data_IF_430627688105
#
_entry.id   IF_430627688105
#
_cell.length_a   1.000
_cell.length_b   1.000
_cell.length_c   1.000
_cell.angle_alpha   90.00
_cell.angle_beta   90.00
_cell.angle_gamma   90.00
#
_symmetry.space_group_name_H-M   'P 1'
#
loop_
_entity.id
_entity.type
_entity.pdbx_description
1 polymer ?
#
# COMPACT_ATOMS: atom_id res chain seq x y z
N UNK A 1 -3.58 22.39 -29.73
CA UNK A 1 -3.27 23.28 -28.50
C UNK A 1 -2.32 23.45 -27.84
N UNK A 2 -1.87 24.97 -27.60
CA UNK A 2 -0.15 24.89 -27.26
C UNK A 2 -0.33 24.55 -25.42
N UNK A 3 0.67 23.62 -25.20
CA UNK A 3 0.57 22.97 -23.91
C UNK A 3 1.12 24.46 -22.80
N UNK A 4 0.79 24.57 -22.13
CA UNK A 4 0.96 25.95 -21.50
C UNK A 4 2.15 25.80 -19.83
N UNK A 5 2.55 26.92 -20.18
CA UNK A 5 4.29 26.74 -19.05
C UNK A 5 3.56 26.14 -17.52
N UNK A 6 2.55 25.58 -17.30
CA UNK A 6 2.07 25.03 -16.27
C UNK A 6 2.31 23.87 -16.45
N UNK A 7 1.57 23.56 -17.59
CA UNK A 7 1.71 21.64 -18.03
C UNK A 7 2.77 21.36 -17.97
N UNK A 8 3.53 22.42 -18.35
CA UNK A 8 5.30 21.63 -18.70
C UNK A 8 5.81 21.00 -17.53
N UNK A 9 5.31 22.28 -16.55
CA UNK A 9 6.17 22.18 -15.61
C UNK A 9 5.62 21.30 -14.53
N UNK A 10 4.18 20.64 -14.54
CA UNK A 10 3.89 19.38 -14.30
C UNK A 10 4.26 17.93 -14.75
N UNK A 11 3.87 18.30 -16.05
CA UNK A 11 4.76 17.43 -16.80
C UNK A 11 6.32 16.93 -16.43
N UNK A 12 7.23 18.05 -16.61
CA UNK A 12 8.44 17.46 -15.69
C UNK A 12 8.42 17.44 -14.18
N UNK A 13 7.87 17.72 -13.70
CA UNK A 13 7.79 17.36 -12.36
C UNK A 13 6.90 15.79 -11.93
N UNK A 14 6.32 15.15 -13.01
CA UNK A 14 5.86 13.61 -13.18
C UNK A 14 6.91 12.81 -13.35
N UNK A 15 7.90 13.41 -14.44
CA UNK A 15 9.00 12.81 -15.01
C UNK A 15 10.33 12.65 -14.29
N UNK A 16 10.46 13.75 -13.06
CA UNK A 16 11.20 13.50 -12.21
C UNK A 16 10.92 12.59 -10.96
N UNK A 17 9.31 12.64 -10.70
CA UNK A 17 8.74 11.56 -9.39
C UNK A 17 9.04 10.08 -10.17
N UNK A 18 9.13 9.71 -11.71
CA UNK A 18 8.87 8.51 -12.06
C UNK A 18 10.05 8.14 -12.29
N UNK A 19 11.18 8.89 -12.52
CA UNK A 19 13.03 8.32 -12.63
C UNK A 19 13.40 8.15 -11.14
N UNK A 20 13.06 9.15 -10.07
CA UNK A 20 13.24 9.09 -8.75
C UNK A 20 13.06 7.80 -7.95
N UNK A 21 11.44 7.67 -8.79
CA UNK A 21 11.33 6.17 -8.08
C UNK A 21 12.09 4.89 -8.77
N UNK A 22 12.56 5.15 -10.28
CA UNK A 22 12.94 3.96 -10.41
C UNK A 22 14.57 4.29 -10.03
N UNK A 23 15.50 5.09 -9.62
CA UNK A 23 16.74 5.08 -9.64
C UNK A 23 16.70 4.45 -7.74
N UNK A 24 15.83 5.31 -7.15
CA UNK A 24 15.49 4.66 -5.37
C UNK A 24 15.18 3.47 -5.45
N UNK A 25 14.54 3.06 -6.65
CA UNK A 25 14.32 1.30 -6.42
C UNK A 25 15.76 0.71 -6.72
N UNK A 26 16.31 0.64 -7.55
CA UNK A 26 17.74 0.70 -7.67
C UNK A 26 18.96 0.59 -6.61
N UNK A 27 19.24 1.88 -5.89
CA UNK A 27 20.07 1.98 -5.45
C UNK A 27 20.08 2.01 -3.74
N UNK A 28 18.25 2.28 -3.57
CA UNK A 28 17.92 2.80 -2.46
C UNK A 28 18.20 4.38 -2.42
N UNK A 29 17.68 4.38 -1.25
CA UNK A 29 17.97 6.64 -1.10
C UNK A 29 19.48 6.76 -0.47
N UNK A 30 19.89 6.01 0.31
CA UNK A 30 21.45 6.93 0.23
C UNK A 30 22.17 6.46 -1.19
N UNK A 31 21.88 5.11 -1.94
CA UNK A 31 22.75 5.06 -2.83
C UNK A 31 22.36 5.80 -4.38
N UNK A 32 21.30 6.23 -4.22
CA UNK A 32 20.67 7.15 -5.27
C UNK A 32 21.46 8.35 -5.14
N UNK A 33 22.03 8.78 -6.80
CA UNK A 33 22.58 9.99 -7.12
C UNK A 33 21.11 10.91 -7.69
N UNK A 34 21.82 12.40 -7.39
CA UNK A 34 20.61 13.05 -8.04
C UNK A 34 21.00 13.25 -9.08
N UNK A 35 22.26 13.18 -9.74
CA UNK A 35 22.38 13.10 -11.18
C UNK A 35 22.05 11.76 -11.66
N UNK A 36 22.45 10.68 -11.45
CA UNK A 36 21.63 9.65 -12.01
C UNK A 36 19.73 9.44 -12.53
N UNK A 37 19.26 10.65 -10.96
CA UNK A 37 17.59 11.20 -11.59
C UNK A 37 17.05 12.24 -12.24
N UNK A 38 18.37 13.28 -12.66
CA UNK A 38 18.35 14.39 -13.77
C UNK A 38 18.43 13.54 -15.56
N UNK A 39 19.43 12.52 -15.32
CA UNK A 39 19.33 12.27 -16.63
C UNK A 39 18.48 11.40 -16.90
N UNK A 40 18.08 9.63 -15.56
CA UNK A 40 17.05 9.18 -15.98
C UNK A 40 15.41 9.86 -16.32
N UNK A 41 15.16 10.98 -16.01
CA UNK A 41 14.05 12.09 -16.03
C UNK A 41 14.17 12.81 -17.32
N UNK A 42 14.98 12.90 -18.04
CA UNK A 42 16.41 13.15 -19.46
C UNK A 42 15.86 15.02 -19.18
N UNK A 43 16.37 16.04 -18.15
CA UNK A 43 15.98 16.66 -17.59
C UNK A 43 17.72 17.69 -17.32
N UNK A 44 18.01 18.97 -17.29
CA UNK A 44 19.60 19.43 -16.06
C UNK A 44 19.30 19.44 -15.24
N UNK A 45 20.26 19.09 -13.88
CA UNK A 45 20.50 18.98 -13.06
C UNK A 45 19.73 20.64 -11.90
N UNK A 46 19.69 21.74 -12.89
CA UNK A 46 19.47 22.85 -12.39
C UNK A 46 17.46 22.76 -12.52
N UNK A 47 17.05 21.95 -13.39
CA UNK A 47 15.56 22.06 -13.62
C UNK A 47 15.08 20.66 -12.18
N UNK A 48 16.27 19.70 -12.21
CA UNK A 48 15.73 19.30 -10.81
C UNK A 48 15.61 19.89 -9.63
N UNK A 49 16.47 20.67 -9.06
CA UNK A 49 16.67 21.78 -8.20
C UNK A 49 15.46 22.67 -7.95
N UNK A 50 15.14 23.35 -9.15
CA UNK A 50 13.66 24.08 -9.30
C UNK A 50 13.08 23.32 -8.53
N UNK A 51 12.49 22.01 -9.11
CA UNK A 51 11.26 21.14 -8.59
C UNK A 51 11.97 20.75 -7.00
N UNK A 52 12.37 20.06 -6.84
CA UNK A 52 13.05 19.83 -5.53
C UNK A 52 14.18 20.00 -5.14
N UNK A 53 14.55 20.82 -3.65
CA UNK A 53 15.37 20.96 -3.26
C UNK A 53 16.76 20.34 -3.35
N UNK A 54 16.26 18.83 -2.38
CA UNK A 54 17.11 17.88 -2.03
C UNK A 54 16.46 16.47 -2.68
N UNK A 55 17.29 15.46 -2.43
CA UNK A 55 17.28 14.40 -2.73
C UNK A 55 15.75 13.13 -1.49
N UNK A 56 15.62 14.11 -0.76
CA UNK A 56 14.87 13.86 0.55
C UNK A 56 13.39 14.15 0.05
N UNK A 57 13.22 15.49 -0.50
CA UNK A 57 11.93 16.27 -0.83
C UNK A 57 11.47 15.32 -2.11
N UNK A 58 12.74 15.27 -2.76
CA UNK A 58 11.90 14.00 -3.91
C UNK A 58 11.25 13.12 -3.53
N UNK A 59 11.70 12.58 -2.73
CA UNK A 59 11.47 11.30 -1.78
C UNK A 59 10.58 11.18 -1.10
N UNK A 60 10.34 12.43 0.28
CA UNK A 60 9.05 12.42 0.51
C UNK A 60 8.00 12.90 -0.74
N UNK A 61 8.00 13.43 -1.57
CA UNK A 61 7.03 13.22 -2.38
C UNK A 61 6.54 12.34 -2.95
N UNK A 62 7.45 11.55 -3.43
CA UNK A 62 7.04 9.84 -3.76
C UNK A 62 6.26 9.22 -2.88
N UNK A 63 6.48 9.39 -1.41
CA UNK A 63 6.17 8.96 -0.72
C UNK A 63 4.30 8.84 -0.75
N UNK A 64 4.36 10.40 -0.87
CA UNK A 64 3.06 11.11 -0.39
C UNK A 64 2.56 10.74 -1.73
N UNK A 65 2.99 10.78 -2.92
CA UNK A 65 2.19 10.21 -4.21
C UNK A 65 1.33 8.93 -4.07
N UNK A 66 2.36 7.99 -3.63
CA UNK A 66 1.88 6.53 -3.77
C UNK A 66 0.97 6.50 -2.54
N UNK A 67 0.66 7.04 -1.32
CA UNK A 67 -0.29 7.24 -0.25
C UNK A 67 -1.34 7.39 -0.93
N UNK A 68 -1.26 8.80 -1.60
CA UNK A 68 -2.41 9.09 -2.29
C UNK A 68 -2.95 8.08 -3.19
N UNK A 69 -2.38 7.61 -4.15
CA UNK A 69 -2.75 5.89 -4.75
C UNK A 69 -3.38 4.96 -4.06
N UNK A 70 -2.86 4.91 -2.41
CA UNK A 70 -3.41 3.84 -1.88
C UNK A 70 -4.67 4.36 -1.36
N UNK A 71 -4.84 4.96 -1.23
CA UNK A 71 -5.99 5.89 -0.31
C UNK A 71 -6.98 5.61 -1.36
N UNK A 72 -6.86 6.32 -2.45
CA UNK A 72 -8.00 6.55 -3.36
C UNK A 72 -8.66 4.89 -4.44
N UNK A 73 -7.19 4.01 -4.04
CA UNK A 73 -7.98 2.70 -4.76
C UNK A 73 -8.52 2.08 -3.66
N UNK A 74 -8.54 2.10 -2.42
CA UNK A 74 -9.08 1.43 -1.18
C UNK A 74 -10.45 2.34 -1.18
N UNK A 75 -10.88 3.63 -1.25
CA UNK A 75 -11.88 4.08 -1.69
C UNK A 75 -12.80 3.35 -3.01
N UNK A 76 -12.06 3.32 -3.89
CA UNK A 76 -12.47 2.84 -5.14
C UNK A 76 -13.39 1.76 -5.01
N UNK A 77 -12.45 0.71 -3.94
CA UNK A 77 -12.49 -1.00 -3.95
C UNK A 77 -13.78 -0.69 -2.58
N UNK A 78 -14.02 0.24 -2.12
CA UNK A 78 -15.43 0.20 -0.87
C UNK A 78 -16.66 0.41 -2.12
N UNK A 79 -16.87 0.36 -3.26
CA UNK A 79 -17.75 0.86 -4.19
C UNK A 79 -17.48 -0.27 -5.48
N UNK A 80 -16.72 -0.73 -5.47
CA UNK A 80 -16.67 -2.23 -6.49
C UNK A 80 -17.40 -3.48 -6.38
N UNK A 81 -18.23 -3.92 -5.14
CA UNK A 81 -18.71 -4.90 -5.43
C UNK A 81 -20.28 -4.65 -4.04
N UNK A 82 -21.16 -5.12 -4.79
CA UNK A 82 -22.54 -5.02 -3.71
C UNK A 82 -22.33 -5.83 -2.19
N UNK A 83 -21.20 -6.84 -2.26
CA UNK A 83 -21.05 -7.68 -1.30
C UNK A 83 -19.75 -6.74 -0.54
N UNK A 84 -19.51 -6.99 0.74
CA UNK A 84 -18.35 -6.76 1.63
C UNK A 84 -17.12 -7.48 1.88
N UNK A 85 -17.63 -8.58 1.50
CA UNK A 85 -16.22 -9.73 1.20
C UNK A 85 -15.38 -9.45 -0.59
N UNK A 86 -16.47 -8.73 -1.41
CA UNK A 86 -15.86 -8.32 -2.86
C UNK A 86 -15.10 -7.31 -2.81
N UNK A 87 -15.73 -6.26 -1.85
CA UNK A 87 -15.15 -4.78 -1.67
C UNK A 87 -13.42 -5.29 -1.31
N UNK A 88 -13.71 -6.05 0.19
CA UNK A 88 -12.70 -5.93 0.95
C UNK A 88 -11.49 -6.84 -0.20
N UNK A 89 -12.19 -7.66 -0.81
CA UNK A 89 -11.16 -8.62 -1.73
C UNK A 89 -10.32 -7.54 -2.30
N UNK A 90 -11.23 -6.59 -3.57
CA UNK A 90 -11.08 -5.54 -4.57
C UNK A 90 -10.00 -4.78 -3.92
N UNK A 91 -10.28 -4.62 -2.33
CA UNK A 91 -8.83 -3.67 -1.60
C UNK A 91 -7.64 -4.47 -1.59
N UNK A 92 -7.74 -5.55 -1.40
CA UNK A 92 -6.49 -6.21 -1.32
C UNK A 92 -5.97 -6.58 -2.75
N UNK A 93 -6.49 -6.90 -3.28
CA UNK A 93 -6.21 -6.89 -4.89
C UNK A 93 -5.07 -5.52 -5.26
N UNK A 94 -6.19 -4.53 -4.67
CA UNK A 94 -5.19 -3.47 -5.37
C UNK A 94 -4.29 -2.92 -4.47
N UNK A 95 -4.19 -3.29 -3.55
CA UNK A 95 -2.93 -3.20 -2.52
C UNK A 95 -1.33 -3.93 -3.06
N UNK A 96 -2.22 -5.39 -3.33
CA UNK A 96 -1.04 -6.46 -3.98
C UNK A 96 -0.56 -5.74 -5.19
N UNK A 97 -1.64 -5.34 -5.93
CA UNK A 97 -1.18 -5.19 -7.40
C UNK A 97 0.10 -3.81 -7.15
N UNK A 98 -0.56 -2.37 -6.31
CA UNK A 98 0.30 -1.63 -5.77
C UNK A 98 2.07 -2.32 -5.04
N UNK A 99 1.93 -3.30 -4.56
CA UNK A 99 3.02 -3.48 -3.86
C UNK A 99 3.95 -4.23 -5.03
N UNK A 100 3.29 -5.05 -6.04
CA UNK A 100 4.01 -5.68 -7.16
C UNK A 100 4.50 -4.60 -8.26
N UNK A 101 3.76 -3.45 -8.54
CA UNK A 101 4.02 -2.41 -9.98
C UNK A 101 5.21 -1.30 -8.81
N UNK A 102 5.08 -1.02 -6.93
CA UNK A 102 5.87 -0.18 -6.44
C UNK A 102 6.62 -0.85 -5.80
N UNK A 103 7.39 -2.12 -5.83
CA UNK A 103 7.76 -3.24 -4.49
C UNK A 103 8.99 -2.76 -4.44
N UNK A 104 9.81 -1.67 -5.35
CA UNK A 104 11.01 -1.44 -4.45
C UNK A 104 10.70 0.11 -3.50
N UNK A 105 10.01 1.02 -3.68
CA UNK A 105 9.59 1.87 -3.74
C UNK A 105 9.01 1.97 -2.14
N UNK A 106 7.88 0.43 -2.12
CA UNK A 106 7.53 0.02 -0.89
C UNK A 106 8.53 -0.57 0.15
N UNK A 107 9.08 -1.31 -0.36
CA UNK A 107 10.66 -1.82 -0.01
C UNK A 107 11.60 -0.32 0.62
N UNK A 108 11.29 0.77 0.47
CA UNK A 108 11.82 1.76 0.56
C UNK A 108 11.50 2.65 1.77
N UNK A 109 9.88 2.65 1.73
CA UNK A 109 8.97 3.00 2.87
C UNK A 109 8.95 2.05 3.93
N UNK A 110 9.58 0.64 4.15
CA UNK A 110 9.52 -0.30 4.94
C UNK A 110 10.73 -0.13 5.68
N UNK A 111 11.63 0.02 4.85
CA UNK A 111 13.55 -0.24 5.70
C UNK A 111 13.61 0.87 6.02
N UNK A 112 12.67 2.17 6.12
CA UNK A 112 12.80 2.98 7.14
C UNK A 112 12.60 2.79 8.48
N UNK A 113 11.93 1.94 8.84
CA UNK A 113 11.55 0.54 10.25
C UNK A 113 10.23 1.53 11.10
N UNK A 114 9.46 0.67 11.46
CA UNK A 114 8.21 1.51 11.78
C UNK A 114 8.24 2.91 13.11
N UNK A 115 9.28 3.33 13.02
CA UNK A 115 9.46 4.66 13.74
C UNK A 115 10.12 6.04 12.95
N UNK A 116 10.03 5.56 11.90
CA UNK A 116 10.48 6.56 10.86
C UNK A 116 8.86 7.58 10.60
N UNK A 117 9.15 8.39 11.01
CA UNK A 117 8.06 9.38 10.89
C UNK A 117 6.94 9.20 9.34
N UNK A 118 7.07 9.43 8.20
CA UNK A 118 6.74 9.53 7.21
C UNK A 118 5.86 7.86 7.04
N UNK A 119 6.69 6.86 7.52
CA UNK A 119 6.01 5.61 7.66
C UNK A 119 4.91 5.41 8.74
N UNK A 120 5.10 6.12 9.66
CA UNK A 120 3.94 6.44 10.73
C UNK A 120 2.31 7.19 10.12
N UNK A 121 3.17 8.18 9.39
CA UNK A 121 1.91 9.11 8.77
C UNK A 121 1.33 8.74 7.55
N UNK A 122 2.05 7.58 6.74
CA UNK A 122 1.27 6.37 5.88
C UNK A 122 0.43 5.59 6.35
N UNK A 123 0.98 4.86 7.74
CA UNK A 123 -0.01 3.55 8.49
C UNK A 123 -1.06 4.82 9.13
N UNK A 124 -0.60 5.48 9.77
CA UNK A 124 -2.18 6.77 10.08
C UNK A 124 -2.93 7.03 9.44
N UNK A 125 -2.80 7.36 7.81
CA UNK A 125 -3.69 8.00 7.12
C UNK A 125 -4.85 6.67 6.56
N UNK A 126 -3.58 5.60 6.65
CA UNK A 126 -4.76 4.40 5.82
C UNK A 126 -5.68 3.99 7.04
N UNK A 127 -4.81 3.78 8.73
CA UNK A 127 -5.86 3.16 9.38
C UNK A 127 -6.96 4.27 9.74
N UNK A 128 -6.74 5.80 9.60
CA UNK A 128 -8.06 6.60 9.55
C UNK A 128 -9.01 6.10 8.70
N UNK A 129 -8.99 5.77 7.97
CA UNK A 129 -10.12 5.40 6.27
C UNK A 129 -10.76 4.04 7.27
N UNK A 130 -9.59 3.03 7.80
CA UNK A 130 -10.31 2.22 8.25
C UNK A 130 -11.27 2.26 9.39
N UNK A 131 -11.04 3.19 10.03
CA UNK A 131 -12.07 3.00 11.31
C UNK A 131 -13.42 2.87 11.04
N UNK A 132 -13.90 4.51 10.19
CA UNK A 132 -15.39 4.35 10.01
C UNK A 132 -16.12 2.97 9.78
N UNK A 133 -15.60 2.35 8.80
CA UNK A 133 -15.93 1.09 8.48
C UNK A 133 -16.12 -0.03 9.55
N UNK A 134 -14.55 0.15 10.65
CA UNK A 134 -15.27 -0.66 11.70
C UNK A 134 -16.44 -0.50 12.23
N UNK A 135 -16.30 0.67 13.30
CA UNK A 135 -17.46 1.05 13.45
C UNK A 135 -18.89 1.30 13.25
N UNK A 136 -19.29 1.76 11.86
CA UNK A 136 -20.34 0.77 11.19
C UNK A 136 -20.72 -0.35 11.11
N UNK A 137 -19.15 -1.46 11.07
CA UNK A 137 -19.53 -2.63 11.31
C UNK A 137 -20.20 -3.41 12.79
N UNK A 138 -19.74 -2.41 14.07
CA UNK A 138 -20.22 -2.77 15.12
C UNK A 138 -21.53 -2.68 15.31
N UNK A 139 -22.04 -1.80 14.82
CA UNK A 139 -22.84 -0.93 14.95
C UNK A 139 -24.22 -1.95 14.40
N UNK A 140 -23.67 -2.21 13.14
CA UNK A 140 -24.49 -3.53 12.25
C UNK A 140 -24.30 -4.59 12.57
N UNK A 141 -23.32 -5.17 13.52
CA UNK A 141 -23.05 -6.52 14.34
C UNK A 141 -22.30 -7.81 13.66
N UNK A 142 -21.36 -7.17 12.40
CA UNK A 142 -20.88 -8.02 11.81
C UNK A 142 -19.17 -7.54 12.29
N UNK A 143 -19.00 -7.06 12.46
CA UNK A 143 -18.12 -6.87 13.94
C UNK A 143 -18.15 -7.09 15.38
N UNK A 144 -16.64 -7.84 15.97
CA UNK A 144 -16.51 -7.69 17.21
C UNK A 144 -17.08 -6.36 18.12
N UNK A 145 -17.59 -6.81 19.14
CA UNK A 145 -17.79 -5.30 20.02
C UNK A 145 -16.96 -5.17 21.01
N UNK A 146 -16.08 -5.74 21.13
CA UNK A 146 -14.91 -5.89 22.34
C UNK A 146 -13.59 -5.03 21.46
N UNK A 147 -13.77 -4.99 20.70
CA UNK A 147 -12.72 -4.21 19.38
C UNK A 147 -12.42 -3.02 19.69
N UNK A 148 -11.55 -2.53 20.01
CA UNK A 148 -11.49 -0.85 19.64
C UNK A 148 -11.30 -0.53 18.17
N UNK A 149 -11.99 0.52 17.47
CA UNK A 149 -11.69 0.64 16.13
C UNK A 149 -10.45 0.96 15.59
N UNK A 150 -10.46 1.66 16.38
CA UNK A 150 -8.52 2.81 16.11
C UNK A 150 -6.93 1.77 16.01
N UNK A 151 -7.45 0.53 17.26
CA UNK A 151 -6.38 0.01 17.62
C UNK A 151 -6.10 -1.46 16.45
N UNK A 152 -8.01 -1.75 16.11
CA UNK A 152 -7.99 -3.00 15.54
C UNK A 152 -8.12 -2.05 13.68
N UNK A 153 -8.09 -1.32 13.12
CA UNK A 153 -7.49 -0.48 12.37
C UNK A 153 -5.76 -0.74 12.28
N UNK A 154 -5.44 -0.14 13.17
CA UNK A 154 -3.86 -0.41 13.11
C UNK A 154 -3.05 -1.28 13.40
N UNK A 155 -3.83 -2.69 13.39
CA UNK A 155 -3.04 -3.83 13.84
C UNK A 155 -3.46 -4.60 12.12
N UNK A 156 -4.65 -4.35 12.01
CA UNK A 156 -4.81 -4.94 10.34
C UNK A 156 -3.96 -4.43 9.14
N UNK A 157 -3.71 -2.88 9.44
CA UNK A 157 -2.50 -2.17 8.76
C UNK A 157 -1.46 -2.25 8.16
N UNK A 158 -1.14 -2.74 9.96
CA UNK A 158 0.38 -3.11 10.47
C UNK A 158 0.60 -4.84 9.77
N UNK A 159 0.04 -5.90 10.12
CA UNK A 159 -0.17 -7.03 9.29
C UNK A 159 -0.78 -7.06 7.79
N UNK A 160 -1.11 -6.56 7.05
CA UNK A 160 -1.06 -5.81 5.48
C UNK A 160 0.26 -5.53 4.98
N UNK A 161 0.87 -4.57 6.18
CA UNK A 161 2.63 -3.70 5.42
C UNK A 161 3.33 -4.86 5.93
N UNK A 162 3.58 -5.59 6.74
CA UNK A 162 4.53 -6.56 7.44
C UNK A 162 4.35 -7.53 6.11
N UNK A 163 3.34 -8.41 5.81
CA UNK A 163 3.27 -9.44 5.01
C UNK A 163 3.73 -9.52 3.60
N UNK A 164 3.23 -7.97 3.07
CA UNK A 164 3.59 -7.30 1.56
C UNK A 164 5.52 -7.04 1.74
N UNK A 165 5.98 -6.87 2.91
CA UNK A 165 7.18 -5.91 2.79
C UNK A 165 7.96 -8.11 2.75
N UNK A 166 7.41 -8.90 3.80
CA UNK A 166 7.96 -9.88 3.88
C UNK A 166 7.78 -10.70 2.03
N UNK A 167 6.92 -10.84 1.30
CA UNK A 167 6.54 -11.58 0.45
C UNK A 167 7.30 -11.01 -0.74
N UNK A 168 7.42 -9.39 -0.88
CA UNK A 168 8.09 -8.95 -2.21
C UNK A 168 9.29 -9.62 -1.89
N UNK A 169 10.29 -9.59 -0.51
CA UNK A 169 11.64 -10.54 -0.66
C UNK A 169 11.61 -12.08 -0.79
N UNK A 170 10.14 -12.64 -1.02
CA UNK A 170 10.36 -14.15 -0.73
C UNK A 170 8.91 -14.62 -2.13
N UNK A 171 9.26 -13.55 -3.28
CA UNK A 171 8.24 -13.84 -4.32
C UNK A 171 7.66 -15.49 -4.56
N UNK A 172 8.39 -16.09 -4.76
CA UNK A 172 8.51 -17.32 -5.19
C UNK A 172 7.75 -18.54 -4.43
N UNK A 173 7.59 -17.78 -2.84
CA UNK A 173 6.81 -18.71 -1.90
C UNK A 173 5.28 -19.35 -2.38
N UNK A 174 4.84 -17.94 -2.25
CA UNK A 174 3.49 -17.42 -3.10
C UNK A 174 2.66 -16.74 -4.34
N UNK A 175 1.86 -17.13 -4.64
CA UNK A 175 1.26 -16.46 -5.67
C UNK A 175 0.43 -15.06 -5.61
N UNK A 176 0.64 -14.14 -6.09
CA UNK A 176 0.02 -12.55 -5.87
C UNK A 176 -1.99 -13.33 -5.15
N UNK A 177 -2.20 -14.04 -5.82
CA UNK A 177 -3.71 -14.80 -5.18
C UNK A 177 -3.71 -14.80 -4.10
N UNK A 178 -2.89 -15.84 -4.06
CA UNK A 178 -2.51 -16.33 -2.24
C UNK A 178 -2.34 -15.43 -1.57
N UNK A 179 -1.76 -14.75 -1.52
CA UNK A 179 -1.73 -13.55 -0.46
C UNK A 179 -2.87 -12.96 -0.59
N UNK A 180 -3.35 -12.22 -1.79
CA UNK A 180 -4.95 -11.71 -1.55
C UNK A 180 -5.44 -12.47 -0.49
N UNK A 181 -5.65 -14.21 -1.15
CA UNK A 181 -6.62 -14.51 -0.09
C UNK A 181 -6.17 -14.64 0.81
N UNK A 182 -4.94 -14.99 1.42
CA UNK A 182 -4.45 -14.42 3.15
C UNK A 182 -4.40 -13.38 3.74
N UNK A 183 -4.61 -11.95 3.09
CA UNK A 183 -5.11 -11.12 3.99
C UNK A 183 -6.28 -10.81 4.24
N UNK A 184 -7.42 -11.57 2.85
CA UNK A 184 -8.76 -11.74 3.39
C UNK A 184 -9.03 -12.53 4.22
N UNK A 185 -8.38 -13.67 4.35
CA UNK A 185 -8.34 -14.72 5.54
C UNK A 185 -8.69 -13.85 7.03
N UNK A 186 -7.00 -13.12 7.02
CA UNK A 186 -6.77 -12.98 8.27
C UNK A 186 -7.84 -11.62 8.60
N UNK A 187 -7.52 -10.78 7.80
CA UNK A 187 -9.10 -9.59 8.12
C UNK A 187 -10.06 -10.00 8.02
N UNK A 188 -10.74 -10.95 7.81
CA UNK A 188 -11.97 -11.74 8.41
C UNK A 188 -12.33 -12.00 9.59
N UNK A 189 -10.98 -13.15 9.95
CA UNK A 189 -10.83 -13.91 10.87
C UNK A 189 -10.26 -13.12 12.73
N UNK A 190 -9.86 -12.01 12.17
CA UNK A 190 -9.65 -10.78 12.93
C UNK A 190 -11.03 -10.29 13.80
N UNK A 191 -11.48 -10.03 13.04
CA UNK A 191 -12.77 -8.83 13.29
C UNK A 191 -14.24 -9.23 13.33
N UNK A 192 -14.60 -10.63 12.77
CA UNK A 192 -15.93 -10.74 12.75
C UNK A 192 -16.33 -11.21 14.05
N UNK A 193 -17.65 -10.53 14.00
CA UNK A 193 -18.64 -11.22 15.11
C UNK A 193 -19.28 -11.94 14.94
N UNK A 194 -20.02 -12.95 16.06
CA UNK A 194 -20.69 -14.10 15.69
C UNK A 194 -21.64 -14.43 15.17
N UNK A 195 -22.00 -13.42 14.27
CA UNK A 195 -23.58 -13.62 13.31
C UNK A 195 -22.98 -13.41 12.23
N UNK A 196 -21.71 -12.82 12.02
CA UNK A 196 -20.89 -13.00 10.32
C UNK A 196 -20.98 -13.94 9.56
N UNK A 197 -20.87 -15.77 10.66
CA UNK A 197 -20.56 -16.62 9.76
C UNK A 197 -22.08 -17.64 9.61
N UNK A 198 -23.18 -16.93 9.60
CA UNK A 198 -23.95 -17.47 9.45
C UNK A 198 -24.44 -17.23 7.94
N UNK A 199 -24.00 -16.55 7.09
CA UNK A 199 -23.79 -15.83 5.89
C UNK A 199 -22.91 -16.78 5.52
N UNK A 200 -23.33 -17.77 5.15
CA UNK A 200 -22.86 -19.21 3.75
C UNK A 200 -21.31 -18.97 3.85
N UNK A 201 -20.82 -18.47 4.36
CA UNK A 201 -19.15 -18.34 3.90
C UNK A 201 -18.46 -19.62 4.41
N UNK A 202 -18.43 -20.62 3.42
CA UNK A 202 -17.50 -22.04 3.73
C UNK A 202 -16.39 -21.55 4.05
N UNK A 203 -15.34 -21.90 5.17
CA UNK A 203 -14.24 -21.32 5.54
C UNK A 203 -13.20 -21.73 4.29
N UNK A 204 -12.14 -21.58 3.38
CA UNK A 204 -11.74 -21.87 2.66
C UNK A 204 -10.99 -23.40 3.23
N UNK A 205 -11.09 -24.11 2.63
CA UNK A 205 -10.45 -25.26 3.39
C UNK A 205 -8.85 -25.09 3.73
N UNK A 206 -8.43 -25.10 4.93
CA UNK A 206 -6.75 -25.23 5.46
C UNK A 206 -6.43 -25.61 4.20
N UNK A 207 -4.96 -24.52 3.72
CA UNK A 207 -4.69 -25.43 2.54
C UNK A 207 -3.19 -26.42 3.04
N UNK A 208 -3.72 -27.75 2.55
CA UNK A 208 -3.34 -28.66 3.10
C UNK A 208 -1.45 -28.79 3.41
N UNK A 209 -1.09 -28.42 4.68
CA UNK A 209 0.46 -28.45 4.70
C UNK A 209 1.24 -29.04 4.15
N UNK A 210 1.33 -28.71 2.90
CA UNK A 210 2.61 -29.04 1.87
C UNK A 210 3.48 -29.77 2.57
N UNK A 211 3.37 -30.98 2.83
CA UNK A 211 4.51 -31.89 2.98
C UNK A 211 5.84 -31.62 2.19
N UNK A 212 6.37 -30.50 3.26
CA UNK A 212 8.03 -30.48 3.35
C UNK A 212 8.61 -31.76 4.11
N UNK A 213 8.59 -32.59 2.66
CA UNK A 213 9.69 -33.70 2.86
C UNK A 213 10.72 -33.30 2.05
N UNK A 214 12.11 -33.00 2.73
CA UNK A 214 13.20 -33.32 1.99
C UNK A 214 13.98 -32.43 1.12
#
# INVERSE_FOLDING_TARGET
MAVTRKEMKDATRQRLLSAGAKVFAADGVQGARIADIAREAEVAMGTLYTHFPDKDALFRELIRAGKVMVIEGLVLARQSSPTRAGRDRAAMEGVVAFAQVYGPFFRLLLSRGAGDPMQREVVDAIADLRVPELEEGQAEGWIRRDLDPRAAARCEVGAVFHLLDWWIDNPDLYTAEQIVDQLCIVRRFGVEGAGALTDGGNLPPSPAAGSMAS
#
